data_IF_572279918957
#
_entry.id   IF_572279918957
#
_cell.length_a   1.000
_cell.length_b   1.000
_cell.length_c   1.000
_cell.angle_alpha   90.00
_cell.angle_beta   90.00
_cell.angle_gamma   90.00
#
_symmetry.space_group_name_H-M   'P 1'
#
loop_
_entity.id
_entity.type
_entity.pdbx_description
1 polymer ?
#
# COMPACT_ATOMS: atom_id res chain seq x y z
N UNK A 1 -17.32 -8.39 -7.79
CA UNK A 1 -16.48 -7.44 -7.09
C UNK A 1 -15.59 -8.75 -6.14
N UNK A 2 -14.65 -8.10 -6.03
CA UNK A 2 -13.61 -8.55 -5.33
C UNK A 2 -12.82 -8.00 -4.49
N UNK A 3 -13.19 -6.83 -4.26
CA UNK A 3 -12.87 -5.56 -3.33
C UNK A 3 -12.91 -3.96 -3.53
N UNK A 4 -13.54 -3.35 -2.25
CA UNK A 4 -13.40 -2.00 -3.05
C UNK A 4 -12.70 -0.52 -1.70
N UNK A 5 -12.28 -0.07 -2.10
CA UNK A 5 -11.24 1.28 -1.90
C UNK A 5 -11.40 2.73 -1.54
N UNK A 6 -12.05 2.91 -0.71
CA UNK A 6 -12.47 4.84 -0.63
C UNK A 6 -11.42 5.72 0.02
N UNK A 7 -10.65 6.88 -0.70
CA UNK A 7 -9.66 7.43 0.04
C UNK A 7 -9.88 8.98 -0.78
N UNK A 8 -9.54 10.09 0.04
CA UNK A 8 -10.07 11.55 -0.44
C UNK A 8 -9.69 11.74 -1.96
N UNK A 9 -8.30 10.73 -1.93
CA UNK A 9 -7.65 10.86 -3.59
C UNK A 9 -7.81 9.79 -4.12
N UNK A 10 -8.36 8.80 -3.78
CA UNK A 10 -8.11 6.66 -4.58
C UNK A 10 -9.29 6.70 -4.26
N UNK A 11 -9.62 5.90 -5.43
CA UNK A 11 -10.88 5.34 -5.33
C UNK A 11 -10.34 3.37 -5.99
N UNK A 12 -11.20 2.63 -5.69
CA UNK A 12 -10.66 1.54 -6.09
C UNK A 12 -11.94 0.75 -6.33
N UNK A 13 -12.07 -0.35 -7.26
CA UNK A 13 -13.37 -0.96 -7.43
C UNK A 13 -12.72 -2.62 -8.56
N UNK A 14 -12.39 -3.54 -7.88
CA UNK A 14 -11.70 -4.49 -8.22
C UNK A 14 -12.94 -5.26 -8.63
N UNK A 15 -13.12 -5.94 -9.85
CA UNK A 15 -13.88 -7.19 -10.27
C UNK A 15 -13.18 -8.65 -10.44
N UNK A 16 -13.51 -9.58 -10.31
CA UNK A 16 -13.33 -11.32 -10.85
C UNK A 16 -14.04 -10.77 -12.21
N UNK A 17 -13.03 -11.61 -13.19
CA UNK A 17 -13.16 -11.51 -14.81
C UNK A 17 -14.25 -13.00 -14.81
N UNK A 18 -14.52 -12.68 -15.92
CA UNK A 18 -15.05 -14.62 -16.41
C UNK A 18 -14.50 -14.63 -17.20
N UNK A 19 -14.67 -15.80 -17.84
CA UNK A 19 -13.24 -16.68 -18.19
C UNK A 19 -13.23 -16.36 -20.06
N UNK A 20 -13.92 -16.06 -20.58
CA UNK A 20 -13.92 -15.89 -21.62
C UNK A 20 -13.08 -13.96 -21.76
N UNK A 21 -13.36 -13.15 -20.72
CA UNK A 21 -12.82 -12.05 -20.50
C UNK A 21 -11.59 -12.45 -20.13
N UNK A 22 -11.04 -13.04 -19.47
CA UNK A 22 -10.19 -13.54 -19.00
C UNK A 22 -8.85 -14.08 -20.04
N UNK A 23 -9.30 -15.11 -20.30
CA UNK A 23 -9.01 -16.06 -21.76
C UNK A 23 -8.78 -14.76 -22.97
N UNK A 24 -9.41 -13.73 -23.12
CA UNK A 24 -8.87 -12.68 -23.91
C UNK A 24 -7.62 -11.69 -23.86
N UNK A 25 -7.36 -11.74 -22.39
CA UNK A 25 -6.84 -11.15 -21.89
C UNK A 25 -5.48 -11.91 -21.49
N UNK A 26 -5.09 -13.18 -22.10
CA UNK A 26 -4.00 -13.87 -21.85
C UNK A 26 -2.60 -12.97 -22.17
N UNK A 27 -1.50 -13.10 -21.70
CA UNK A 27 -0.54 -12.34 -21.72
C UNK A 27 0.75 -13.41 -22.32
N UNK A 28 1.37 -12.92 -23.44
CA UNK A 28 2.33 -13.75 -23.81
C UNK A 28 3.74 -13.01 -23.68
N UNK A 29 3.80 -11.51 -23.62
CA UNK A 29 4.68 -10.22 -23.69
C UNK A 29 5.78 -11.22 -22.48
N UNK A 30 6.99 -10.38 -23.02
CA UNK A 30 7.94 -10.56 -22.13
C UNK A 30 7.42 -10.01 -20.62
N UNK A 31 8.06 -10.25 -19.65
CA UNK A 31 7.86 -9.99 -17.66
C UNK A 31 6.55 -10.19 -17.47
N UNK A 32 5.07 -11.02 -18.37
CA UNK A 32 4.00 -11.14 -18.06
C UNK A 32 3.71 -12.73 -18.84
N UNK A 33 4.41 -13.33 -19.30
CA UNK A 33 5.00 -14.66 -20.51
C UNK A 33 3.69 -15.46 -19.72
N UNK A 34 2.77 -16.66 -20.24
CA UNK A 34 1.63 -17.16 -19.56
C UNK A 34 1.46 -16.98 -18.36
N UNK A 35 0.93 -15.83 -18.20
CA UNK A 35 -0.29 -15.24 -17.11
C UNK A 35 -1.42 -14.77 -17.73
N UNK A 36 -2.45 -15.92 -17.23
CA UNK A 36 -3.70 -15.19 -17.02
C UNK A 36 -4.76 -14.34 -16.16
N UNK A 37 -5.16 -12.76 -16.97
CA UNK A 37 -5.52 -11.93 -15.56
C UNK A 37 -6.66 -12.56 -14.92
N UNK A 38 -7.04 -12.45 -13.96
CA UNK A 38 -8.05 -13.09 -12.93
C UNK A 38 -8.91 -11.76 -12.42
N UNK A 39 -8.56 -10.13 -12.25
CA UNK A 39 -9.17 -9.40 -11.70
C UNK A 39 -8.70 -8.52 -12.97
N UNK A 40 -9.66 -7.12 -12.64
CA UNK A 40 -9.27 -5.94 -13.33
C UNK A 40 -10.18 -4.56 -12.11
N UNK A 41 -9.21 -3.86 -12.56
CA UNK A 41 -9.47 -2.54 -11.57
C UNK A 41 -10.03 -1.32 -12.01
N UNK A 42 -11.06 -1.26 -12.50
CA UNK A 42 -11.45 0.21 -13.66
C UNK A 42 -11.00 1.29 -13.28
N UNK A 43 -10.30 1.63 -12.26
CA UNK A 43 -10.08 2.96 -11.92
C UNK A 43 -8.17 2.61 -11.94
N UNK A 44 -7.96 1.93 -11.81
CA UNK A 44 -6.10 2.13 -11.66
C UNK A 44 -5.69 1.25 -12.82
N UNK A 45 -6.76 0.55 -13.50
CA UNK A 45 -6.47 -0.03 -15.07
C UNK A 45 -5.14 -1.90 -14.67
N UNK A 46 -5.23 -1.97 -13.38
CA UNK A 46 -4.54 -2.91 -12.82
C UNK A 46 -5.21 -4.35 -12.54
N UNK A 47 -4.37 -5.42 -13.07
CA UNK A 47 -5.13 -6.59 -12.91
C UNK A 47 -4.05 -7.41 -11.98
N UNK A 48 -5.24 -8.43 -10.86
CA UNK A 48 -3.86 -9.33 -10.37
C UNK A 48 -3.65 -10.68 -12.08
N UNK A 49 -3.29 -11.63 -11.61
CA UNK A 49 -2.99 -12.45 -12.44
C UNK A 49 -2.57 -14.08 -11.79
N UNK A 50 -2.83 -14.54 -12.64
CA UNK A 50 -1.89 -16.37 -12.19
C UNK A 50 -1.13 -16.55 -13.65
N UNK A 51 0.00 -17.14 -12.75
CA UNK A 51 0.80 -17.65 -13.52
C UNK A 51 0.46 -18.98 -14.07
N UNK A 52 0.39 -19.45 -15.66
CA UNK A 52 -0.14 -20.65 -15.83
C UNK A 52 0.76 -21.98 -15.98
N UNK A 53 2.13 -21.21 -16.53
CA UNK A 53 3.58 -21.92 -16.04
C UNK A 53 4.57 -21.15 -15.57
N UNK A 54 5.63 -22.10 -15.22
CA UNK A 54 6.39 -21.87 -14.30
C UNK A 54 7.72 -20.95 -14.96
N UNK A 55 7.58 -19.86 -15.38
CA UNK A 55 8.35 -18.97 -16.41
C UNK A 55 8.43 -17.40 -15.48
N UNK A 56 9.80 -16.68 -15.66
CA UNK A 56 10.29 -15.37 -15.26
C UNK A 56 10.31 -15.42 -14.04
N UNK A 57 11.03 -16.56 -13.39
CA UNK A 57 11.05 -16.43 -11.67
C UNK A 57 9.46 -16.78 -11.25
N UNK A 58 8.23 -16.81 -11.93
CA UNK A 58 6.88 -17.32 -11.15
C UNK A 58 7.38 -19.00 -11.53
N UNK A 59 6.14 -19.46 -9.64
CA UNK A 59 5.89 -20.87 -10.04
C UNK A 59 4.08 -20.68 -10.98
N UNK A 60 4.35 -22.20 -11.03
CA UNK A 60 2.65 -22.62 -11.94
C UNK A 60 1.83 -22.40 -10.56
N UNK A 61 0.46 -21.67 -11.12
CA UNK A 61 -0.60 -21.37 -10.61
C UNK A 61 -0.42 -20.32 -9.61
N UNK A 62 1.03 -19.55 -9.32
CA UNK A 62 1.13 -18.04 -8.18
C UNK A 62 0.32 -17.31 -8.53
N UNK A 63 -0.05 -16.46 -7.84
CA UNK A 63 -1.62 -15.16 -8.12
C UNK A 63 -0.53 -14.09 -7.70
N UNK A 64 -0.71 -12.67 -8.55
CA UNK A 64 -0.04 -11.72 -8.07
C UNK A 64 -0.60 -10.52 -8.52
N UNK A 65 -0.36 -9.39 -7.83
CA UNK A 65 -0.12 -8.10 -8.39
C UNK A 65 1.29 -7.54 -9.17
N UNK A 66 0.85 -7.16 -10.27
CA UNK A 66 2.00 -6.39 -11.06
C UNK A 66 2.25 -5.00 -10.19
N UNK A 67 3.75 -4.90 -9.64
CA UNK A 67 4.40 -3.73 -9.39
C UNK A 67 4.21 -2.73 -10.17
N UNK A 68 3.85 -1.52 -10.49
CA UNK A 68 4.28 -0.37 -10.99
C UNK A 68 5.59 -0.18 -10.78
N UNK A 69 6.54 -0.12 -11.63
CA UNK A 69 7.05 0.12 -11.41
C UNK A 69 8.28 1.46 -12.57
N UNK A 70 7.55 2.67 -12.18
CA UNK A 70 7.58 4.05 -12.75
C UNK A 70 8.87 4.14 -13.34
N UNK A 71 10.18 3.71 -12.96
CA UNK A 71 11.24 3.70 -13.18
C UNK A 71 11.88 2.98 -13.99
N UNK A 72 11.08 1.67 -14.34
CA UNK A 72 11.91 0.44 -15.41
C UNK A 72 12.14 1.29 -16.34
N UNK A 73 13.01 1.45 -17.07
CA UNK A 73 13.33 1.31 -18.36
C UNK A 73 13.35 0.09 -19.25
N UNK A 74 13.50 -0.77 -18.73
CA UNK A 74 12.63 -2.25 -19.22
C UNK A 74 11.32 -2.60 -18.94
N UNK A 75 10.62 -2.59 -19.30
CA UNK A 75 8.96 -2.49 -19.40
C UNK A 75 8.89 -4.10 -19.05
N UNK A 76 9.70 -4.87 -19.32
CA UNK A 76 9.48 -6.67 -18.50
C UNK A 76 10.48 -6.83 -17.51
N UNK A 77 10.95 -5.64 -16.68
CA UNK A 77 11.13 -5.64 -15.23
C UNK A 77 10.15 -5.67 -14.06
N UNK A 78 9.36 -6.68 -14.47
CA UNK A 78 7.87 -6.37 -13.62
C UNK A 78 8.12 -7.03 -12.23
N UNK A 79 8.43 -6.12 -11.13
CA UNK A 79 8.16 -7.01 -9.92
C UNK A 79 6.72 -6.91 -9.32
N UNK A 80 6.63 -7.90 -7.93
CA UNK A 80 5.45 -8.89 -8.01
C UNK A 80 5.28 -9.01 -6.64
N UNK A 81 3.47 -8.73 -6.43
CA UNK A 81 3.28 -8.89 -5.19
C UNK A 81 2.23 -10.35 -4.81
N UNK A 82 2.94 -10.72 -4.38
CA UNK A 82 1.98 -12.35 -4.40
C UNK A 82 0.99 -12.30 -3.59
N UNK A 83 -0.10 -12.56 -3.84
CA UNK A 83 -1.53 -13.06 -3.31
C UNK A 83 -1.94 -14.63 -2.96
N UNK A 84 -1.80 -15.62 -3.61
CA UNK A 84 -1.77 -16.55 -3.58
C UNK A 84 -1.12 -17.67 -3.89
N UNK A 85 -1.00 -19.10 -3.70
CA UNK A 85 -0.03 -20.14 -4.45
C UNK A 85 -0.95 -20.85 -5.46
N UNK A 86 -2.23 -20.92 -5.29
CA UNK A 86 -3.32 -21.71 -6.39
C UNK A 86 -4.95 -20.74 -6.33
N UNK A 87 -5.25 -20.94 -7.62
CA UNK A 87 -6.81 -20.33 -7.33
C UNK A 87 -7.60 -20.65 -6.02
N UNK A 88 -7.85 -22.17 -6.58
CA UNK A 88 -8.76 -22.40 -5.19
C UNK A 88 -8.57 -21.98 -3.85
N UNK A 89 -7.11 -22.01 -3.45
CA UNK A 89 -6.55 -21.46 -2.14
C UNK A 89 -7.75 -19.70 -1.81
N UNK A 90 -6.48 -18.94 -3.17
CA UNK A 90 -6.86 -17.42 -3.31
C UNK A 90 -8.69 -17.05 -2.79
N UNK A 91 -9.03 -17.98 -3.62
CA UNK A 91 -10.31 -17.96 -3.52
C UNK A 91 -11.51 -18.47 -3.08
N UNK A 92 -10.94 -19.42 -2.24
CA UNK A 92 -11.79 -20.20 -0.90
C UNK A 92 -11.52 -18.74 0.05
N UNK A 93 -10.45 -19.06 0.12
CA UNK A 93 -9.82 -17.57 1.35
C UNK A 93 -10.18 -16.61 1.21
N UNK A 94 -10.51 -16.35 0.10
CA UNK A 94 -11.43 -14.97 0.07
C UNK A 94 -12.65 -14.78 0.22
N UNK A 95 -13.29 -16.27 -0.11
CA UNK A 95 -14.96 -16.15 0.12
C UNK A 95 -15.28 -16.24 1.60
N UNK A 96 -14.37 -16.91 2.23
CA UNK A 96 -14.28 -17.39 3.52
C UNK A 96 -14.23 -16.18 4.38
N UNK A 97 -13.37 -15.23 4.08
CA UNK A 97 -12.99 -13.92 4.50
C UNK A 97 -14.24 -12.94 4.70
N UNK A 98 -15.05 -13.16 3.55
CA UNK A 98 -16.35 -12.39 3.31
C UNK A 98 -17.70 -13.06 4.02
N UNK A 99 -17.79 -14.10 4.03
CA UNK A 99 -18.79 -14.69 4.59
C UNK A 99 -18.68 -15.06 6.01
N UNK A 100 -17.42 -14.65 6.86
CA UNK A 100 -17.11 -14.65 7.99
C UNK A 100 -16.85 -13.37 8.72
N UNK A 101 -17.37 -12.36 8.00
CA UNK A 101 -17.30 -10.98 8.11
C UNK A 101 -15.33 -10.74 8.60
N UNK A 102 -14.97 -11.13 8.01
CA UNK A 102 -13.16 -11.37 8.15
C UNK A 102 -13.05 -9.82 7.60
N UNK A 103 -13.79 -9.88 5.89
CA UNK A 103 -13.80 -8.53 4.97
C UNK A 103 -14.83 -7.62 5.58
N UNK A 104 -14.94 -6.18 5.61
CA UNK A 104 -15.95 -5.67 6.15
C UNK A 104 -17.08 -5.41 4.93
N UNK A 105 -18.06 -5.15 5.27
CA UNK A 105 -19.10 -5.02 3.93
C UNK A 105 -19.54 -3.63 5.00
N UNK A 106 -19.65 -2.64 3.55
CA UNK A 106 -20.27 -1.27 4.04
C UNK A 106 -21.11 -1.01 2.85
N UNK A 107 -22.46 -0.32 2.92
CA UNK A 107 -23.52 -0.14 1.64
C UNK A 107 -22.81 -0.95 0.59
N UNK A 108 -23.16 -2.25 0.30
CA UNK A 108 -23.02 -3.14 -0.13
C UNK A 108 -21.38 -3.75 -0.73
N UNK A 109 -20.56 -2.58 -0.13
CA UNK A 109 -18.92 -2.95 -0.63
C UNK A 109 -17.95 -3.80 0.45
N UNK A 110 -16.92 -4.55 -0.14
CA UNK A 110 -16.48 -5.47 0.53
C UNK A 110 -15.08 -4.64 0.19
N UNK A 111 -14.86 -4.10 1.82
CA UNK A 111 -13.38 -3.78 1.80
C UNK A 111 -12.52 -4.94 2.71
N UNK A 112 -11.49 -4.61 1.94
CA UNK A 112 -10.08 -5.76 2.23
C UNK A 112 -9.65 -5.16 3.32
N UNK A 113 -9.45 -4.94 4.33
CA UNK A 113 -9.25 -4.67 5.71
C UNK A 113 -9.23 -6.03 6.37
N UNK A 114 -7.67 -6.25 7.01
CA UNK A 114 -7.87 -7.17 8.07
C UNK A 114 -7.82 -6.38 9.27
N UNK A 115 -8.50 -7.27 10.06
CA UNK A 115 -8.39 -6.56 11.89
C UNK A 115 -7.53 -7.88 12.57
N UNK A 116 -6.39 -7.59 13.28
CA UNK A 116 -5.92 -8.49 13.94
C UNK A 116 -6.90 -8.41 15.27
N UNK A 117 -6.72 -9.13 16.39
CA UNK A 117 -8.08 -8.91 17.47
C UNK A 117 -6.96 -8.43 18.71
N UNK A 118 -5.65 -8.39 18.16
CA UNK A 118 -4.77 -7.69 19.23
C UNK A 118 -4.46 -6.22 19.20
N UNK A 119 -5.05 -5.78 17.58
CA UNK A 119 -5.12 -4.31 17.43
C UNK A 119 -6.23 -3.74 17.90
N UNK A 120 -6.69 -3.59 19.45
CA UNK A 120 -7.42 -3.37 19.87
C UNK A 120 -6.98 -2.56 21.35
N UNK A 121 -7.28 -1.44 21.78
CA UNK A 121 -7.03 -1.05 23.28
C UNK A 121 -8.00 -0.27 23.54
N UNK A 122 -8.65 -0.18 24.69
CA UNK A 122 -9.80 0.24 25.92
C UNK A 122 -9.25 1.19 26.90
N UNK A 123 -9.77 2.25 27.12
CA UNK A 123 -9.14 3.54 27.92
C UNK A 123 -10.41 3.78 28.62
N UNK A 124 -10.51 3.35 29.50
CA UNK A 124 -12.21 3.28 30.38
C UNK A 124 -13.31 3.18 29.65
N UNK A 125 -14.12 3.78 29.16
CA UNK A 125 -15.12 3.24 28.86
C UNK A 125 -15.28 3.37 26.97
N UNK A 126 -14.08 4.26 26.47
CA UNK A 126 -13.64 3.85 25.18
C UNK A 126 -12.68 2.96 24.81
N UNK A 127 -13.47 2.34 23.19
CA UNK A 127 -12.24 1.21 22.71
C UNK A 127 -11.63 2.21 21.31
N UNK A 128 -10.82 1.90 21.26
CA UNK A 128 -10.31 2.20 20.31
C UNK A 128 -9.73 0.91 19.22
N UNK A 129 -10.51 0.52 18.05
CA UNK A 129 -9.87 -1.25 16.98
C UNK A 129 -9.47 -0.23 16.02
N UNK A 130 -8.59 -1.17 15.38
CA UNK A 130 -7.77 -0.77 14.09
C UNK A 130 -7.76 -2.24 13.25
N UNK A 131 -7.91 -2.14 12.14
CA UNK A 131 -8.11 -3.03 10.75
C UNK A 131 -7.19 -2.32 9.82
N UNK A 132 -5.91 -3.04 8.78
CA UNK A 132 -5.02 -2.49 8.42
C UNK A 132 -5.27 -2.80 6.55
N UNK A 133 -4.97 -2.50 5.78
CA UNK A 133 -4.60 -2.92 4.08
C UNK A 133 -3.50 -2.82 3.50
N UNK A 134 -3.56 -3.60 2.93
CA UNK A 134 -2.03 -3.30 2.22
C UNK A 134 -2.66 -2.71 0.55
N UNK A 135 -1.70 -1.84 -0.13
CA UNK A 135 -2.46 -1.47 -1.58
C UNK A 135 -1.30 -1.72 -2.71
N UNK A 136 -1.17 -2.92 -3.47
CA UNK A 136 -0.35 -3.27 -4.53
C UNK A 136 -0.43 -2.06 -5.29
N UNK A 137 -1.03 -1.86 -5.85
CA UNK A 137 -1.38 -0.88 -7.06
C UNK A 137 -0.91 0.72 -6.98
N UNK A 138 -0.41 1.55 -5.75
CA UNK A 138 0.29 2.45 -5.03
C UNK A 138 1.73 2.16 -4.18
N UNK A 139 1.87 0.48 -4.18
CA UNK A 139 2.99 0.29 -3.92
C UNK A 139 4.18 -0.18 -4.69
N UNK A 140 5.75 0.04 -4.66
CA UNK A 140 6.38 -0.37 -5.57
C UNK A 140 7.66 -0.80 -4.60
N UNK A 141 8.39 -2.01 -4.88
CA UNK A 141 9.54 -2.88 -4.48
C UNK A 141 10.98 -1.38 -5.05
N UNK A 142 10.77 -1.04 -5.97
CA UNK A 142 11.83 -0.72 -6.49
C UNK A 142 11.02 0.98 -7.21
N UNK A 143 11.40 2.07 -7.28
CA UNK A 143 11.91 2.56 -5.58
C UNK A 143 11.68 1.85 -4.45
N UNK A 144 11.71 1.40 -3.03
CA UNK A 144 10.91 0.63 -2.21
C UNK A 144 9.71 2.21 -1.66
N UNK A 145 8.69 1.73 -1.81
CA UNK A 145 7.28 2.41 -1.03
C UNK A 145 5.96 1.57 -1.31
N UNK A 146 5.92 1.22 -0.03
CA UNK A 146 4.86 0.24 0.52
C UNK A 146 4.16 1.30 1.59
N UNK A 147 2.64 1.18 0.65
CA UNK A 147 1.57 1.95 0.72
C UNK A 147 0.38 0.96 1.52
N UNK A 148 0.05 1.34 2.65
CA UNK A 148 -1.00 0.87 3.68
C UNK A 148 -2.19 1.96 3.87
N UNK A 149 -3.36 1.14 4.08
CA UNK A 149 -4.41 2.34 4.45
C UNK A 149 -4.66 1.31 5.73
N UNK A 150 -5.54 2.24 6.58
CA UNK A 150 -5.84 1.75 8.08
C UNK A 150 -7.47 2.61 8.26
N UNK A 151 -8.11 1.51 8.95
CA UNK A 151 -9.27 2.14 8.98
C UNK A 151 -9.43 2.27 10.93
N UNK A 152 -10.12 3.32 11.50
CA UNK A 152 -10.32 3.27 12.85
C UNK A 152 -11.54 3.14 13.21
N UNK A 153 -11.86 2.66 13.94
CA UNK A 153 -13.35 2.46 15.16
C UNK A 153 -13.11 3.48 16.37
N UNK A 154 -13.67 3.62 16.44
CA UNK A 154 -13.88 4.33 18.19
C UNK A 154 -14.77 4.50 18.56
N UNK A 155 -15.38 4.37 19.66
CA UNK A 155 -16.95 3.79 20.27
C UNK A 155 -16.49 3.56 21.66
N UNK A 156 -17.67 4.16 22.55
CA UNK A 156 -17.55 4.47 23.40
C UNK A 156 -18.98 3.38 24.03
N UNK A 157 -18.41 2.39 25.12
CA UNK A 157 -19.36 1.54 25.72
C UNK A 157 -21.03 1.82 26.03
N UNK A 158 -22.08 1.15 25.78
CA UNK A 158 -23.53 1.27 25.57
C UNK A 158 -24.01 1.21 27.15
N UNK A 159 -22.79 0.89 28.06
CA UNK A 159 -23.14 1.16 29.50
C UNK A 159 -22.96 2.23 30.36
N UNK A 160 -21.89 2.75 29.71
CA UNK A 160 -21.49 4.04 30.05
C UNK A 160 -22.14 5.14 30.61
N UNK A 161 -21.99 6.19 31.22
CA UNK A 161 -23.12 7.06 31.90
C UNK A 161 -22.83 8.28 30.52
N UNK A 162 -24.27 8.94 30.44
CA UNK A 162 -24.68 9.98 29.45
C UNK A 162 -23.34 10.93 29.48
N UNK A 163 -22.36 11.15 30.47
CA UNK A 163 -21.70 12.25 31.37
C UNK A 163 -20.41 12.08 30.97
N UNK A 164 -20.30 10.54 30.81
CA UNK A 164 -18.70 10.45 29.99
C UNK A 164 -18.67 11.01 28.31
N UNK A 165 -19.97 11.59 28.24
CA UNK A 165 -19.26 12.07 26.55
C UNK A 165 -18.71 12.77 26.60
N UNK A 166 -17.74 12.96 25.42
CA UNK A 166 -16.35 13.88 25.65
C UNK A 166 -16.05 13.60 23.76
N UNK A 167 -15.68 14.61 23.34
CA UNK A 167 -15.10 15.20 22.05
C UNK A 167 -13.46 14.96 21.58
N UNK A 168 -13.14 14.59 20.83
CA UNK A 168 -11.66 14.00 20.50
C UNK A 168 -11.27 15.40 19.68
N UNK A 169 -10.13 16.03 20.22
CA UNK A 169 -9.62 17.45 20.01
C UNK A 169 -8.26 17.11 19.13
N UNK A 170 -7.59 16.45 20.16
CA UNK A 170 -6.56 16.17 18.51
C UNK A 170 -5.46 14.42 18.88
N UNK A 171 -4.70 14.13 18.15
CA UNK A 171 -3.86 13.15 17.70
C UNK A 171 -2.97 13.04 17.80
N UNK A 172 -1.82 12.25 18.19
CA UNK A 172 -0.47 11.80 18.31
C UNK A 172 -0.27 10.40 17.77
N UNK A 173 0.76 10.50 16.99
CA UNK A 173 0.87 9.01 15.94
C UNK A 173 2.80 9.05 16.43
N UNK A 174 2.93 8.07 16.70
CA UNK A 174 4.25 7.13 16.51
C UNK A 174 4.64 6.43 15.29
N UNK A 175 5.15 6.69 13.94
CA UNK A 175 4.89 5.83 13.23
C UNK A 175 6.72 5.28 13.33
N UNK A 176 6.92 3.78 13.37
CA UNK A 176 8.26 3.43 13.33
C UNK A 176 8.40 2.32 12.10
N UNK A 177 9.33 2.18 10.83
CA UNK A 177 9.57 1.60 9.99
C UNK A 177 10.28 0.59 10.45
N UNK A 178 10.94 -0.39 9.76
CA UNK A 178 11.57 -2.15 9.88
C UNK A 178 13.30 -1.74 10.39
N UNK A 179 13.45 -0.10 9.79
CA UNK A 179 15.15 0.03 10.31
C UNK A 179 15.28 0.86 11.29
N UNK A 180 13.69 1.33 11.78
CA UNK A 180 13.83 1.90 13.50
C UNK A 180 13.73 3.20 13.09
N UNK A 181 14.03 3.72 12.15
CA UNK A 181 13.58 5.38 11.87
C UNK A 181 12.15 5.69 12.76
N UNK A 182 12.20 6.79 13.68
CA UNK A 182 10.28 7.01 14.00
C UNK A 182 10.54 8.37 13.29
N UNK A 183 8.45 8.65 13.07
CA UNK A 183 8.19 9.58 12.77
C UNK A 183 7.26 10.22 13.56
N UNK A 184 7.04 11.74 14.15
CA UNK A 184 6.26 11.58 14.78
C UNK A 184 4.77 12.41 14.67
N UNK A 185 3.92 12.39 14.27
CA UNK A 185 2.58 13.21 14.00
C UNK A 185 1.85 13.75 14.99
N UNK A 186 1.70 14.77 15.15
CA UNK A 186 0.83 15.27 15.88
C UNK A 186 -0.14 16.66 15.12
N UNK A 187 -1.36 16.50 15.56
CA UNK A 187 -2.44 17.74 14.72
C UNK A 187 -3.99 17.29 15.45
N UNK A 188 -4.71 18.79 15.32
CA UNK A 188 -6.03 18.78 15.50
C UNK A 188 -6.79 18.11 14.87
N UNK A 189 -7.87 17.09 15.64
CA UNK A 189 -8.76 16.55 15.14
C UNK A 189 -8.27 14.98 14.41
N UNK A 190 -9.72 14.15 13.85
CA UNK A 190 -9.04 13.52 12.73
C UNK A 190 -9.87 13.56 11.67
N UNK A 191 -8.74 13.50 10.25
CA UNK A 191 -9.22 13.34 8.86
C UNK A 191 -9.94 14.92 8.46
N UNK A 192 -9.85 15.60 9.46
CA UNK A 192 -10.49 17.07 9.87
C UNK A 192 -12.12 17.24 10.36
N UNK A 193 -11.84 16.45 10.97
CA UNK A 193 -13.54 16.11 12.19
C UNK A 193 -12.53 16.29 13.55
N UNK A 194 -13.75 16.97 14.51
CA UNK A 194 -13.48 16.58 15.87
C UNK A 194 -14.48 15.70 16.72
N UNK A 195 -15.11 14.42 16.33
CA UNK A 195 -16.02 13.76 16.45
C UNK A 195 -16.38 13.79 18.13
N UNK A 196 -17.62 13.87 18.62
CA UNK A 196 -18.13 13.55 19.78
C UNK A 196 -18.15 12.39 19.71
N UNK A 197 -18.12 11.38 20.81
CA UNK A 197 -17.97 10.09 21.16
C UNK A 197 -18.93 10.44 22.44
N UNK A 198 -20.21 9.72 22.71
CA UNK A 198 -21.55 8.98 23.40
C UNK A 198 -21.88 7.94 23.85
N UNK A 199 -22.52 7.79 24.82
CA UNK A 199 -22.67 6.10 25.36
C UNK A 199 -23.28 5.40 23.98
N UNK A 200 -23.17 4.06 23.71
CA UNK A 200 -22.94 3.43 22.18
C UNK A 200 -22.79 4.15 21.17
N UNK A 201 -22.23 5.11 20.97
CA UNK A 201 -21.91 5.89 19.76
C UNK A 201 -20.69 5.04 19.24
N UNK A 202 -20.68 5.14 18.17
CA UNK A 202 -19.25 4.61 16.76
C UNK A 202 -19.24 5.59 15.82
N UNK A 203 -17.95 5.88 16.43
CA UNK A 203 -16.97 6.68 14.82
C UNK A 203 -16.08 5.77 14.25
N UNK A 204 -15.77 5.97 12.48
CA UNK A 204 -15.41 5.45 11.76
C UNK A 204 -14.52 6.24 10.91
N UNK A 205 -12.63 6.06 10.86
CA UNK A 205 -12.46 6.85 9.64
C UNK A 205 -11.36 5.70 9.01
N UNK A 206 -10.93 6.19 7.95
CA UNK A 206 -10.16 6.22 7.05
C UNK A 206 -8.80 6.55 6.82
N UNK A 207 -7.53 5.97 6.75
CA UNK A 207 -6.42 6.95 6.20
C UNK A 207 -5.69 5.97 6.05
N UNK A 208 -3.84 6.76 5.31
CA UNK A 208 -3.13 6.05 4.92
C UNK A 208 -2.30 6.30 5.54
N UNK A 209 -0.64 5.40 5.37
CA UNK A 209 0.67 5.67 5.47
C UNK A 209 1.08 4.97 4.55
N UNK A 210 2.53 5.39 4.22
CA UNK A 210 3.40 5.13 3.70
C UNK A 210 5.08 4.41 4.35
N UNK A 211 5.47 3.39 3.93
CA UNK A 211 7.19 2.87 4.35
C UNK A 211 7.75 2.73 3.08
N UNK A 212 9.39 2.89 3.47
CA UNK A 212 9.99 2.67 2.74
C UNK A 212 11.00 1.36 2.76
N UNK A 213 10.36 0.85 3.76
CA UNK A 213 10.42 -0.33 4.17
C UNK A 213 9.10 -1.61 4.09
N UNK A 214 9.38 -2.90 3.97
CA UNK A 214 8.35 -3.95 3.77
C UNK A 214 7.78 -4.15 5.01
N UNK A 215 7.70 -3.66 5.90
CA UNK A 215 6.98 -3.51 7.43
C UNK A 215 7.30 -2.43 8.13
N UNK A 216 6.40 -2.40 9.11
CA UNK A 216 6.37 -0.73 9.54
C UNK A 216 5.39 -0.74 10.90
N UNK A 217 5.18 -0.25 11.99
CA UNK A 217 4.49 -0.14 12.94
C UNK A 217 3.81 1.24 13.38
N UNK A 218 2.61 1.49 14.23
CA UNK A 218 2.38 2.54 14.31
C UNK A 218 1.38 2.46 15.55
N UNK A 219 1.47 3.23 16.65
CA UNK A 219 0.73 3.56 17.80
C UNK A 219 0.49 4.89 18.44
N UNK A 220 -0.08 5.15 19.42
CA UNK A 220 -0.36 6.76 19.71
C UNK A 220 -1.36 6.89 20.45
N UNK A 221 -2.29 8.09 20.43
CA UNK A 221 -3.01 8.16 21.41
C UNK A 221 -4.05 9.57 20.84
N UNK A 222 -5.25 9.60 21.03
CA UNK A 222 -5.88 10.98 21.05
C UNK A 222 -6.41 11.38 22.51
N UNK A 223 -5.85 12.63 22.34
CA UNK A 223 -6.55 13.59 23.18
C UNK A 223 -8.29 14.03 23.51
N UNK A 224 -8.78 13.32 24.58
CA UNK A 224 -10.39 13.81 24.48
C UNK A 224 -10.57 14.76 25.38
N UNK A 225 -11.59 15.94 25.35
CA UNK A 225 -12.28 16.49 26.58
C UNK A 225 -13.18 16.49 26.71
N UNK A 226 -14.30 16.34 27.83
CA UNK A 226 -15.52 15.56 28.52
C UNK A 226 -16.24 16.96 28.35
N UNK A 227 -17.39 16.87 27.46
CA UNK A 227 -18.45 17.74 27.01
C UNK A 227 -18.98 18.27 28.40
N UNK A 228 -19.02 17.57 29.66
CA UNK A 228 -19.81 18.13 30.69
C UNK A 228 -19.09 18.22 31.82
N UNK A 229 -17.58 18.10 32.30
CA UNK A 229 -16.67 18.77 33.31
C UNK A 229 -15.90 19.68 32.24
N UNK A 230 -15.77 21.02 32.29
CA UNK A 230 -14.85 21.92 31.90
C UNK A 230 -13.49 21.48 32.53
N UNK A 231 -12.68 21.93 31.07
CA UNK A 231 -11.27 21.75 31.51
C UNK A 231 -10.80 20.52 31.84
N UNK A 232 -11.16 19.17 31.42
CA UNK A 232 -11.02 17.77 31.77
C UNK A 232 -10.66 17.16 30.31
N UNK A 233 -9.28 17.32 30.52
CA UNK A 233 -8.90 16.34 29.24
C UNK A 233 -8.05 14.77 29.55
N UNK A 234 -8.13 14.05 28.44
CA UNK A 234 -7.57 12.97 28.56
C UNK A 234 -6.98 11.88 27.70
N UNK A 235 -6.12 10.96 27.87
CA UNK A 235 -5.83 10.48 26.41
C UNK A 235 -6.17 9.01 26.61
N UNK A 236 -6.57 8.45 25.27
CA UNK A 236 -6.87 7.47 24.38
C UNK A 236 -6.07 6.57 23.82
N UNK A 237 -5.81 5.60 24.20
CA UNK A 237 -4.70 4.79 23.66
C UNK A 237 -5.19 4.00 22.12
N UNK A 238 -4.23 4.38 21.59
CA UNK A 238 -4.82 3.63 20.18
C UNK A 238 -3.48 2.16 20.31
N UNK A 239 -4.28 0.91 19.13
CA UNK A 239 -3.28 -0.28 20.08
C UNK A 239 -1.78 0.05 19.09
N UNK A 240 -0.76 -0.63 19.66
CA UNK A 240 -0.31 -0.43 18.29
C UNK A 240 -0.25 -1.71 17.44
N UNK A 241 -0.85 -1.33 15.88
CA UNK A 241 -0.75 -2.71 15.12
C UNK A 241 0.49 -2.17 14.30
N UNK A 242 0.81 -3.18 13.39
CA UNK A 242 1.62 -3.56 12.82
C UNK A 242 1.21 -3.74 11.06
N UNK A 243 1.83 -3.24 10.21
CA UNK A 243 1.69 -3.33 8.96
C UNK A 243 2.97 -4.27 7.96
N UNK A 244 2.63 -4.88 7.38
CA UNK A 244 3.42 -5.98 6.70
C UNK A 244 3.30 -5.84 4.97
N UNK A 245 4.03 -5.88 4.50
CA UNK A 245 4.15 -6.23 2.84
C UNK A 245 3.92 -7.92 3.07
N UNK A 246 2.70 -8.52 1.66
CA UNK A 246 2.59 -9.68 1.59
C UNK A 246 4.22 -9.91 0.75
N UNK A 247 4.39 -11.45 0.54
CA UNK A 247 5.71 -11.87 0.08
C UNK A 247 5.71 -10.95 -1.32
N UNK A 248 6.67 -10.69 -1.60
CA UNK A 248 7.27 -10.35 -3.17
C UNK A 248 8.54 -10.84 -4.15
N UNK A 249 7.97 -10.54 -5.07
CA UNK A 249 9.25 -11.37 -6.02
C UNK A 249 9.75 -9.79 -6.64
N UNK A 250 11.06 -10.20 -7.22
CA UNK A 250 11.71 -9.22 -8.14
C UNK A 250 12.15 -9.86 -9.08
N UNK A 251 12.06 -8.87 -10.25
CA UNK A 251 12.02 -9.42 -11.73
C UNK A 251 13.68 -9.82 -11.77
N UNK A 252 13.35 -10.68 -12.73
CA UNK A 252 14.66 -12.07 -13.52
C UNK A 252 15.61 -10.68 -14.14
N UNK A 253 14.86 -9.94 -15.29
CA UNK A 253 15.63 -9.19 -16.07
C UNK A 253 15.91 -8.05 -15.57
N UNK A 254 15.61 -7.54 -14.00
CA UNK A 254 16.29 -6.50 -12.87
C UNK A 254 17.80 -7.03 -12.48
N UNK A 255 17.68 -8.43 -12.29
CA UNK A 255 18.58 -9.20 -11.76
C UNK A 255 19.74 -9.16 -12.97
N UNK A 256 19.21 -9.59 -13.80
CA UNK A 256 20.80 -9.52 -14.97
C UNK A 256 21.25 -8.14 -15.10
N UNK A 257 20.46 -7.32 -15.46
CA UNK A 257 20.82 -5.80 -15.73
C UNK A 257 21.48 -5.42 -14.55
N UNK A 258 21.66 -5.89 -13.03
CA UNK A 258 22.06 -5.41 -11.99
C UNK A 258 23.68 -6.19 -12.17
N UNK A 259 23.90 -7.33 -12.56
CA UNK A 259 24.97 -8.30 -12.90
C UNK A 259 25.61 -7.72 -13.97
N UNK A 260 25.46 -7.31 -15.10
CA UNK A 260 25.58 -6.50 -16.02
C UNK A 260 26.48 -5.04 -15.92
N UNK A 261 26.04 -4.71 -14.68
CA UNK A 261 26.18 -3.23 -14.20
C UNK A 261 27.04 -3.59 -13.46
N UNK A 262 27.62 -4.20 -12.74
CA UNK A 262 28.45 -4.90 -11.68
C UNK A 262 29.84 -5.58 -12.98
N UNK A 263 29.37 -6.13 -13.75
CA UNK A 263 30.63 -6.72 -14.50
C UNK A 263 30.80 -5.44 -15.20
N UNK A 264 30.30 -4.78 -15.97
CA UNK A 264 30.60 -3.74 -16.81
C UNK A 264 31.77 -2.43 -15.31
N UNK A 265 31.15 -2.32 -14.52
CA UNK A 265 32.10 -1.84 -13.29
C UNK A 265 33.69 -2.55 -13.17
N UNK A 266 33.29 -4.23 -12.73
CA UNK A 266 34.90 -5.10 -12.57
C UNK A 266 35.41 -4.85 -13.85
N UNK A 267 35.38 -5.16 -14.93
CA UNK A 267 35.79 -4.75 -16.38
C UNK A 267 36.36 -2.73 -16.61
N UNK A 268 35.71 -2.21 -16.04
CA UNK A 268 36.31 -0.93 -15.76
C UNK A 268 37.50 -0.29 -15.02
N UNK A 269 38.00 -1.52 -13.78
CA UNK A 269 38.89 -2.09 -13.09
C UNK A 269 40.05 -2.29 -13.40
N UNK A 270 40.10 -2.34 -14.65
CA UNK A 270 41.63 -2.73 -15.38
C UNK A 270 42.07 -2.31 -17.20
N UNK A 271 41.94 -1.14 -16.80
CA UNK A 271 42.82 -0.32 -17.67
C UNK A 271 43.67 1.10 -17.31
N UNK A 272 44.68 1.26 -16.69
CA UNK A 272 45.43 2.23 -16.70
C UNK A 272 46.90 1.43 -17.16
N UNK A 273 46.17 2.32 -18.51
CA UNK A 273 47.74 2.47 -19.45
C UNK A 273 47.52 3.72 -19.89
N UNK A 274 49.11 4.47 -19.33
CA UNK A 274 48.91 6.19 -19.81
C UNK A 274 49.24 5.83 -21.71
N UNK A 275 49.07 6.79 -22.31
CA UNK A 275 49.64 7.55 -23.61
C UNK A 275 48.98 8.64 -24.00
N UNK A 276 49.48 9.66 -23.96
CA UNK A 276 49.59 11.26 -24.02
C UNK A 276 49.94 11.10 -25.94
N UNK A 277 48.65 12.04 -26.56
CA UNK A 277 49.47 12.66 -27.47
C UNK A 277 48.44 13.40 -28.47
N UNK A 278 48.33 14.59 -28.37
CA UNK A 278 47.96 15.40 -29.56
C UNK A 278 46.78 15.43 -30.50
N UNK A 279 46.22 16.06 -30.44
CA UNK A 279 45.42 17.59 -31.88
C UNK A 279 44.06 17.23 -32.09
N UNK A 280 43.60 18.41 -32.88
CA UNK A 280 43.08 18.96 -34.19
C UNK A 280 41.40 18.51 -34.21
N UNK A 281 40.66 19.92 -33.77
CA UNK A 281 39.50 19.66 -34.84
C UNK A 281 38.10 19.19 -35.40
N UNK A 282 37.02 19.99 -34.80
CA UNK A 282 36.13 20.95 -35.66
C UNK A 282 34.44 19.87 -35.92
N UNK A 283 33.67 20.48 -35.48
CA UNK A 283 32.51 20.43 -36.27
C UNK A 283 31.60 19.10 -36.61
N UNK A 284 30.20 19.05 -35.72
CA UNK A 284 29.20 19.47 -36.50
C UNK A 284 27.98 19.27 -35.11
N UNK A 285 27.00 20.07 -35.86
CA UNK A 285 25.66 19.84 -35.40
C UNK A 285 24.84 19.27 -35.38
N UNK A 286 24.06 18.22 -34.34
CA UNK A 286 22.48 18.00 -35.23
C UNK A 286 21.68 18.27 -33.44
N UNK A 287 20.85 18.93 -33.50
CA UNK A 287 19.51 18.97 -32.83
C UNK A 287 18.38 17.87 -33.40
N UNK A 288 17.85 17.48 -32.17
CA UNK A 288 16.35 16.13 -32.62
C UNK A 288 16.10 16.96 -31.36
N UNK A 289 14.96 17.63 -31.77
CA UNK A 289 13.68 18.04 -31.29
C UNK A 289 12.82 16.57 -31.11
N UNK A 290 12.42 16.26 -29.82
CA UNK A 290 11.83 15.37 -29.40
C UNK A 290 11.30 16.19 -28.48
N UNK A 291 9.55 16.28 -28.76
CA UNK A 291 8.45 16.56 -27.38
C UNK A 291 8.39 16.00 -26.17
N UNK A 292 9.45 16.13 -25.09
CA UNK A 292 8.91 15.95 -23.89
C UNK A 292 7.59 16.66 -23.75
N UNK A 293 6.35 15.01 -23.45
CA UNK A 293 5.30 15.48 -22.77
C UNK A 293 5.35 14.99 -21.26
N UNK A 294 5.75 16.33 -20.59
CA UNK A 294 5.94 17.13 -19.07
C UNK A 294 4.79 16.64 -18.48
N UNK A 295 4.76 15.11 -18.19
CA UNK A 295 3.69 14.79 -17.29
C UNK A 295 4.30 14.74 -16.18
N UNK A 296 3.86 15.78 -14.98
CA UNK A 296 4.59 16.15 -13.89
C UNK A 296 4.53 14.77 -12.81
N UNK A 297 5.49 14.39 -12.65
CA UNK A 297 5.81 13.24 -11.41
C UNK A 297 5.17 13.53 -10.35
N UNK A 298 4.09 12.61 -9.89
CA UNK A 298 3.61 12.31 -8.78
C UNK A 298 3.74 13.04 -7.71
N UNK A 299 3.88 13.93 -7.02
CA UNK A 299 4.44 14.46 -5.66
C UNK A 299 3.26 13.47 -4.77
N UNK A 300 3.61 12.21 -4.31
CA UNK A 300 2.62 11.49 -4.18
C UNK A 300 3.15 11.23 -2.03
N UNK A 301 2.89 12.55 -1.57
CA UNK A 301 2.98 12.45 -0.68
C UNK A 301 1.52 12.28 -0.03
N UNK A 302 0.82 11.29 0.47
CA UNK A 302 -0.63 11.67 0.85
C UNK A 302 -1.10 12.58 1.85
N UNK A 303 -1.64 13.97 1.46
CA UNK A 303 -2.51 14.81 2.12
C UNK A 303 -2.26 14.49 3.74
N UNK A 304 -1.56 14.83 4.21
CA UNK A 304 -1.24 15.05 5.34
C UNK A 304 -2.30 16.30 6.13
N UNK A 305 -3.03 16.04 6.33
CA UNK A 305 -4.09 17.14 7.27
C UNK A 305 -3.34 17.31 8.24
N UNK A 306 -2.43 18.50 8.01
CA UNK A 306 -2.03 18.81 9.31
C UNK A 306 -3.23 20.09 9.79
#
# INVERSE_FOLDING_TARGET
LMGSMALSNHYRSEDLLDIDTAAGGFQQRLGLKQCLPLTFCIHTGLSQYMALESVEGRNKYEIFYQCPDQMARNPSAIDMFITGTSYLEWFTSYVNKVVTGGYPIIRDQIFRYVHDKECVATTGDITVSVSTSFLPELSSVHPPHYFFTYRIRIEMSKDALPEKACQLDSRYWRITNAKGDVEEVQGPGVVGEFPIISPGRVYEYTSCTTFSTTSGYMEGYYTFHCLYYKDKFFNVTIPRFHMVCPTFKVSTARMVSRDAVVLMLETNHNEYAVDEDEDSTDTDEYEDRRRVLDIPAPSGRCPRHT
#
